data_IF_652182748718
#
_entry.id   IF_652182748718
#
_cell.length_a   1.000
_cell.length_b   1.000
_cell.length_c   1.000
_cell.angle_alpha   90.00
_cell.angle_beta   90.00
_cell.angle_gamma   90.00
#
_symmetry.space_group_name_H-M   'P 1'
#
loop_
_entity.id
_entity.type
_entity.pdbx_description
1 polymer ?
#
# COMPACT_ATOMS: atom_id res chain seq x y z
N UNK A 1 4.62 9.12 3.20
CA UNK A 1 5.27 9.54 1.62
C UNK A 1 4.18 8.68 0.74
N UNK A 2 3.94 9.52 -0.99
CA UNK A 2 4.02 8.83 -2.25
C UNK A 2 4.65 9.01 -3.00
N UNK A 3 5.29 7.76 -3.51
CA UNK A 3 5.90 7.77 -4.46
C UNK A 3 5.45 7.05 -5.97
N UNK A 4 5.88 8.01 -6.83
CA UNK A 4 5.61 7.33 -8.56
C UNK A 4 6.64 6.15 -8.66
N UNK A 5 6.52 5.04 -9.09
CA UNK A 5 7.19 4.14 -9.88
C UNK A 5 7.63 4.36 -11.31
N UNK A 6 8.71 4.59 -11.66
CA UNK A 6 9.08 5.08 -13.28
C UNK A 6 10.64 3.86 -13.13
N UNK A 7 10.37 2.63 -14.50
CA UNK A 7 11.36 2.03 -14.41
C UNK A 7 11.25 1.27 -13.03
N UNK A 8 12.32 1.02 -12.82
CA UNK A 8 12.99 0.44 -11.67
C UNK A 8 12.98 1.02 -10.32
N UNK A 9 12.77 2.17 -10.26
CA UNK A 9 13.00 3.28 -9.48
C UNK A 9 11.68 4.10 -8.61
N UNK A 10 11.76 4.59 -7.58
CA UNK A 10 10.48 5.52 -7.00
C UNK A 10 10.89 6.98 -7.10
N UNK A 11 9.95 7.75 -7.48
CA UNK A 11 10.15 9.16 -7.65
C UNK A 11 9.05 9.48 -6.44
N UNK A 12 9.85 10.44 -5.18
CA UNK A 12 8.96 11.12 -4.40
C UNK A 12 8.13 12.06 -5.06
N UNK A 13 6.44 11.79 -4.82
CA UNK A 13 5.27 12.91 -5.39
C UNK A 13 4.75 13.70 -4.26
N UNK A 14 4.34 12.74 -2.96
CA UNK A 14 4.31 13.36 -1.98
C UNK A 14 4.69 12.95 -1.03
N UNK A 15 5.20 13.92 0.21
CA UNK A 15 5.12 13.59 1.60
C UNK A 15 4.70 14.37 3.16
N UNK A 16 5.00 14.19 4.01
CA UNK A 16 4.22 14.85 4.93
C UNK A 16 4.86 14.23 6.64
N UNK A 17 5.72 14.73 7.15
CA UNK A 17 5.95 15.28 8.08
C UNK A 17 5.16 15.38 9.43
N UNK A 18 4.78 15.02 11.03
CA UNK A 18 4.15 14.98 11.84
C UNK A 18 5.12 14.44 12.95
N UNK A 19 4.60 14.79 14.19
CA UNK A 19 5.12 14.10 15.45
C UNK A 19 4.35 13.16 15.83
N UNK A 20 4.96 11.38 15.98
CA UNK A 20 4.42 10.61 15.85
C UNK A 20 3.28 10.56 16.88
N UNK A 21 3.38 11.06 17.90
CA UNK A 21 3.11 11.06 19.79
C UNK A 21 1.47 12.27 19.37
N UNK A 22 2.01 12.78 18.78
CA UNK A 22 0.83 14.31 18.35
C UNK A 22 -0.55 13.88 17.87
N UNK A 23 -0.53 12.76 17.21
CA UNK A 23 -1.56 12.61 15.97
C UNK A 23 -2.25 11.32 16.37
N UNK A 24 -3.46 11.12 16.52
CA UNK A 24 -4.40 10.50 16.52
C UNK A 24 -4.51 9.24 15.14
N UNK A 25 -4.85 8.31 15.30
CA UNK A 25 -5.01 7.51 13.82
C UNK A 25 -6.03 7.88 13.17
N UNK A 26 -6.93 8.54 13.16
CA UNK A 26 -7.89 8.99 12.27
C UNK A 26 -7.19 10.56 11.61
N UNK A 27 -6.84 11.39 12.19
CA UNK A 27 -5.73 12.31 11.76
C UNK A 27 -4.56 11.70 10.44
N UNK A 28 -4.03 10.37 10.86
CA UNK A 28 -3.08 10.10 10.02
C UNK A 28 -4.28 9.72 8.41
N UNK A 29 -5.17 8.71 9.27
CA UNK A 29 -5.87 8.20 7.39
C UNK A 29 -6.67 9.56 6.80
N UNK A 30 -6.35 10.68 7.54
CA UNK A 30 -7.25 12.10 7.05
C UNK A 30 -6.13 12.35 5.99
N UNK A 31 -4.53 12.59 6.86
CA UNK A 31 -3.26 12.98 6.26
C UNK A 31 -3.50 11.80 4.47
N UNK A 32 -3.54 10.76 4.94
CA UNK A 32 -2.81 9.68 3.63
C UNK A 32 -4.28 10.00 2.97
N UNK A 33 -5.98 9.67 3.19
CA UNK A 33 -6.84 10.53 2.22
C UNK A 33 -6.54 11.44 1.35
N UNK A 34 -5.86 12.23 1.98
CA UNK A 34 -5.77 13.71 1.55
C UNK A 34 -4.92 13.71 0.25
N UNK A 35 -3.50 13.00 0.89
CA UNK A 35 -2.34 12.89 -0.30
C UNK A 35 -3.00 12.04 -1.48
N UNK A 36 -3.69 10.82 -1.46
CA UNK A 36 -4.21 10.24 -2.60
C UNK A 36 -5.09 11.36 -3.61
N UNK A 37 -6.23 11.71 -2.69
CA UNK A 37 -6.54 12.99 -3.77
C UNK A 37 -5.88 13.73 -4.33
N UNK A 38 -4.42 14.68 -3.57
CA UNK A 38 -4.22 15.19 -4.23
C UNK A 38 -3.86 14.81 -5.29
N UNK A 39 -2.67 13.81 -5.19
CA UNK A 39 -1.87 12.86 -6.64
C UNK A 39 -3.10 12.71 -7.53
N UNK A 40 -4.18 11.99 -6.99
CA UNK A 40 -5.03 12.18 -8.18
C UNK A 40 -5.44 13.03 -9.00
N UNK A 41 -6.03 14.65 -8.24
CA UNK A 41 -5.73 15.29 -9.18
C UNK A 41 -4.86 16.28 -10.07
N UNK A 42 -3.57 15.64 -9.43
CA UNK A 42 -2.30 16.07 -10.09
C UNK A 42 -2.08 15.53 -12.06
N UNK A 43 -2.61 14.12 -11.98
CA UNK A 43 -3.07 13.49 -13.03
C UNK A 43 -4.54 13.78 -13.84
N UNK A 44 -4.95 14.39 -13.70
CA UNK A 44 -6.30 14.78 -14.17
C UNK A 44 -7.24 13.92 -14.50
N UNK A 45 -7.40 12.94 -13.89
CA UNK A 45 -8.10 11.17 -14.86
C UNK A 45 -7.76 11.01 -16.01
N UNK A 46 -6.35 11.62 -16.50
CA UNK A 46 -5.85 10.90 -17.73
C UNK A 46 -5.08 9.82 -17.52
N UNK A 47 -4.92 9.14 -16.25
CA UNK A 47 -4.01 7.68 -16.18
C UNK A 47 -5.01 6.74 -14.89
N UNK A 48 -5.36 5.62 -15.01
CA UNK A 48 -5.45 5.05 -14.19
C UNK A 48 -4.62 4.46 -13.10
N UNK A 49 -4.59 5.08 -11.78
CA UNK A 49 -3.57 5.05 -10.73
C UNK A 49 -3.72 3.60 -10.57
N UNK A 50 -2.88 3.08 -10.05
CA UNK A 50 -2.48 1.49 -8.58
C UNK A 50 -2.14 2.27 -7.51
N UNK A 51 -2.58 2.41 -6.77
CA UNK A 51 -2.27 2.74 -5.16
C UNK A 51 -1.56 1.38 -4.57
N UNK A 52 -0.45 1.16 -4.05
CA UNK A 52 0.45 0.17 -3.55
C UNK A 52 0.18 0.05 -2.33
N UNK A 53 -0.02 -0.18 -1.28
CA UNK A 53 -0.05 -0.09 0.25
C UNK A 53 0.50 -1.44 1.11
N UNK A 54 1.21 -1.21 1.87
CA UNK A 54 1.53 -1.97 3.03
C UNK A 54 0.44 -2.54 3.94
N UNK A 55 0.88 -3.59 4.69
CA UNK A 55 -0.52 -3.76 5.46
C UNK A 55 -0.90 -3.10 7.25
N UNK A 56 0.08 -2.13 6.90
CA UNK A 56 0.03 -1.00 8.22
C UNK A 56 -1.50 0.08 7.24
N UNK A 57 -1.83 -0.08 5.68
CA UNK A 57 -2.80 0.84 5.02
C UNK A 57 -3.84 0.36 4.96
N UNK A 58 -4.00 -1.02 5.33
CA UNK A 58 -5.58 -1.73 5.63
C UNK A 58 -6.43 -1.71 6.18
N UNK A 59 -6.99 0.05 5.93
CA UNK A 59 -8.18 0.83 6.22
C UNK A 59 -9.67 0.52 5.38
N UNK A 60 -10.80 0.06 5.62
CA UNK A 60 -11.40 -0.34 4.91
C UNK A 60 -12.02 1.04 4.33
N UNK A 61 -11.99 2.29 4.85
CA UNK A 61 -12.41 3.77 4.71
C UNK A 61 -10.96 4.18 3.52
N UNK A 62 -9.97 3.68 3.89
CA UNK A 62 -8.93 3.96 2.68
C UNK A 62 -9.00 3.28 1.21
N UNK A 63 -9.66 1.94 1.50
CA UNK A 63 -9.79 1.73 -0.26
C UNK A 63 -11.03 1.87 -0.64
N UNK A 64 -12.78 2.37 0.40
CA UNK A 64 -13.52 2.91 -0.33
C UNK A 64 -13.07 4.06 -0.79
N UNK A 65 -12.14 5.23 -0.45
CA UNK A 65 -12.15 6.05 -0.71
C UNK A 65 -11.00 6.37 -2.29
N UNK A 66 -10.23 5.59 -2.22
CA UNK A 66 -9.33 5.17 -3.13
C UNK A 66 -10.80 4.94 -4.79
N UNK A 67 -11.58 3.48 -4.31
CA UNK A 67 -12.07 3.20 -5.24
C UNK A 67 -13.58 4.40 -5.72
N UNK A 68 -13.51 5.20 -4.38
CA UNK A 68 -14.50 6.38 -5.23
C UNK A 68 -13.68 7.67 -6.35
N UNK A 69 -12.32 7.28 -6.20
CA UNK A 69 -11.78 8.13 -7.10
C UNK A 69 -11.93 7.51 -8.24
N UNK A 70 -12.08 6.14 -8.69
CA UNK A 70 -12.05 5.20 -9.93
C UNK A 70 -10.65 4.93 -9.78
N UNK A 71 -10.02 5.22 -8.73
CA UNK A 71 -8.72 4.44 -9.23
C UNK A 71 -9.02 2.97 -8.46
N UNK A 72 -7.30 1.94 -8.85
CA UNK A 72 -7.51 0.72 -8.62
C UNK A 72 -6.23 0.67 -7.10
N UNK A 73 -6.45 -0.08 -5.98
CA UNK A 73 -6.10 -0.51 -5.11
C UNK A 73 -5.17 -2.01 -4.94
N UNK A 74 -4.17 -2.14 -4.55
CA UNK A 74 -3.53 -3.60 -4.13
C UNK A 74 -3.14 -3.08 -2.79
N UNK A 75 -3.37 -3.78 -1.33
CA UNK A 75 -2.82 -3.33 -0.40
C UNK A 75 -2.76 -4.98 -0.09
N UNK A 76 -1.27 -4.87 1.03
CA UNK A 76 -1.26 -6.18 1.68
C UNK A 76 -2.24 -6.45 3.24
N UNK A 77 -2.71 -7.59 3.46
CA UNK A 77 -3.52 -7.60 4.49
C UNK A 77 -2.37 -8.38 5.28
N UNK A 78 -2.99 -8.19 7.10
CA UNK A 78 -2.69 -9.21 7.92
C UNK A 78 -3.30 -10.59 8.02
N UNK A 79 -2.79 -10.98 8.15
CA UNK A 79 -3.48 -12.90 8.73
C UNK A 79 -4.89 -13.32 9.64
N UNK A 80 -4.96 -12.43 10.55
CA UNK A 80 -5.55 -11.71 11.58
C UNK A 80 -7.18 -11.49 11.24
N UNK A 81 -7.22 -11.35 9.79
CA UNK A 81 -8.39 -10.53 9.52
C UNK A 81 -9.22 -12.18 8.88
N UNK A 82 -10.98 -11.47 8.96
CA UNK A 82 -12.13 -12.35 8.62
C UNK A 82 -12.23 -11.91 7.69
N UNK A 83 -13.00 -12.99 7.19
CA UNK A 83 -13.78 -12.64 5.27
C UNK A 83 -14.68 -13.05 5.26
N UNK A 84 -15.57 -13.33 4.48
CA UNK A 84 -16.62 -13.93 4.40
C UNK A 84 -16.77 -13.91 2.83
N UNK A 85 -16.83 -15.33 2.56
CA UNK A 85 -16.00 -16.32 2.06
C UNK A 85 -17.38 -17.73 1.53
N UNK A 86 -17.64 -17.51 -0.21
CA UNK A 86 -18.55 -18.82 -0.36
C UNK A 86 -17.50 -20.03 -0.17
N UNK A 87 -17.94 -20.66 0.80
CA UNK A 87 -17.40 -22.56 0.82
C UNK A 87 -18.34 -23.16 -0.04
N UNK A 88 -18.14 -23.66 -1.58
CA UNK A 88 -18.54 -24.48 -2.03
C UNK A 88 -19.14 -25.98 -1.51
N UNK A 89 -18.59 -26.47 -0.12
CA UNK A 89 -19.19 -27.60 0.78
C UNK A 89 -19.87 -27.52 0.71
N UNK A 90 -20.31 -26.09 1.78
CA UNK A 90 -21.45 -25.89 2.67
C UNK A 90 -22.34 -25.10 1.83
N UNK A 91 -22.34 -24.62 0.90
CA UNK A 91 -23.27 -24.63 -0.17
C UNK A 91 -23.96 -22.83 -0.03
N UNK A 92 -23.16 -22.15 1.24
CA UNK A 92 -23.56 -20.36 1.86
C UNK A 92 -22.34 -20.49 2.18
N UNK A 93 -21.95 -18.90 2.27
CA UNK A 93 -21.04 -17.69 2.79
C UNK A 93 -20.68 -18.07 4.67
N UNK A 94 -19.81 -18.54 4.81
CA UNK A 94 -19.15 -18.50 5.67
C UNK A 94 -18.35 -17.61 6.26
N UNK A 95 -17.34 -17.35 7.59
CA UNK A 95 -16.86 -16.60 7.99
C UNK A 95 -15.49 -17.65 8.41
N UNK A 96 -14.46 -16.54 7.27
CA UNK A 96 -12.99 -17.76 7.83
C UNK A 96 -12.15 -16.66 7.65
N UNK A 97 -11.08 -16.94 9.10
CA UNK A 97 -9.59 -16.30 8.64
C UNK A 97 -8.76 -16.36 7.94
N UNK A 98 -8.16 -15.63 7.53
CA UNK A 98 -7.56 -15.35 6.30
C UNK A 98 -6.06 -16.36 6.29
N UNK A 99 -5.80 -16.81 7.20
CA UNK A 99 -4.78 -17.58 7.77
C UNK A 99 -5.33 -18.73 7.56
N UNK A 100 -6.30 -19.29 7.38
CA UNK A 100 -6.98 -20.93 6.76
C UNK A 100 -7.46 -20.73 5.49
N UNK A 101 -7.32 -19.50 5.01
CA UNK A 101 -7.43 -19.63 3.68
C UNK A 101 -5.79 -19.68 2.79
N UNK A 102 -5.00 -19.33 3.64
CA UNK A 102 -3.33 -19.93 3.38
C UNK A 102 -2.65 -20.98 3.37
N UNK A 103 -3.42 -22.16 3.67
CA UNK A 103 -3.03 -23.44 4.14
C UNK A 103 -2.72 -24.37 2.76
N UNK A 104 -3.27 -23.91 1.71
CA UNK A 104 -2.74 -24.82 0.29
C UNK A 104 -1.41 -24.04 -0.02
N UNK A 105 -0.22 -24.34 0.09
CA UNK A 105 1.06 -24.15 -0.24
C UNK A 105 1.08 -24.51 -2.38
N UNK A 106 1.73 -23.63 -2.77
CA UNK A 106 1.74 -23.92 -4.06
C UNK A 106 1.53 -23.22 -5.26
N UNK A 107 0.20 -22.45 -5.06
CA UNK A 107 -0.18 -21.19 -6.48
C UNK A 107 -0.97 -20.39 -5.74
N UNK A 108 -0.67 -18.97 -6.42
CA UNK A 108 -1.78 -18.00 -6.50
C UNK A 108 -3.36 -18.33 -6.40
N UNK A 109 -3.56 -18.05 -5.78
CA UNK A 109 -4.97 -18.54 -5.26
C UNK A 109 -5.84 -16.89 -5.44
N UNK A 110 -7.22 -17.16 -6.42
CA UNK A 110 -7.54 -15.80 -6.20
C UNK A 110 -9.57 -16.13 -5.53
N UNK A 111 -9.45 -14.94 -4.76
CA UNK A 111 -11.24 -15.60 -3.99
C UNK A 111 -11.71 -14.02 -4.61
N UNK A 112 -12.78 -14.40 -5.37
CA UNK A 112 -13.64 -12.93 -5.79
C UNK A 112 -14.89 -12.46 -5.08
N UNK A 113 -15.00 -11.26 -5.38
CA UNK A 113 -16.33 -10.99 -4.37
C UNK A 113 -16.28 -11.06 -3.40
N UNK A 114 -15.49 -10.87 -2.31
CA UNK A 114 -15.47 -11.47 -0.67
C UNK A 114 -16.07 -10.03 -0.35
N UNK A 115 -16.62 -10.47 0.51
CA UNK A 115 -16.93 -9.57 1.90
C UNK A 115 -16.27 -8.91 2.93
N UNK A 116 -15.99 -7.49 3.66
CA UNK A 116 -15.20 -7.61 4.41
C UNK A 116 -15.92 -6.92 5.38
N UNK A 117 -15.43 -7.34 6.41
CA UNK A 117 -16.46 -6.46 7.59
C UNK A 117 -17.87 -7.12 7.67
N UNK A 118 -18.50 -6.41 8.58
CA UNK A 118 -20.45 -5.99 8.46
C UNK A 118 -20.58 -5.05 7.97
N UNK A 119 -19.69 -4.24 7.25
CA UNK A 119 -20.21 -3.19 6.30
C UNK A 119 -20.08 -3.54 4.79
N UNK A 120 -20.15 -4.90 4.48
CA UNK A 120 -20.41 -5.63 3.36
C UNK A 120 -19.45 -4.78 2.24
N UNK A 121 -18.27 -4.84 2.25
CA UNK A 121 -17.67 -3.97 1.01
C UNK A 121 -16.96 -5.27 0.52
N UNK A 122 -17.44 -5.14 -0.85
CA UNK A 122 -16.87 -6.51 -1.72
C UNK A 122 -15.38 -6.22 -2.48
N UNK A 123 -14.71 -7.17 -2.11
CA UNK A 123 -13.66 -6.93 -3.29
C UNK A 123 -13.13 -8.48 -3.52
N UNK A 124 -11.54 -8.23 -4.55
CA UNK A 124 -10.82 -9.30 -4.46
C UNK A 124 -9.86 -9.77 -3.30
N UNK A 125 -9.50 -10.82 -3.43
CA UNK A 125 -8.31 -11.44 -2.52
C UNK A 125 -7.44 -12.34 -3.19
N UNK A 126 -6.07 -12.63 -3.12
CA UNK A 126 -5.07 -13.06 -4.10
C UNK A 126 -3.77 -13.08 -2.89
N UNK A 127 -3.80 -14.56 -3.06
CA UNK A 127 -2.99 -15.21 -1.80
C UNK A 127 -1.68 -15.80 -2.84
N UNK A 128 -0.80 -15.72 -2.30
CA UNK A 128 0.60 -15.86 -3.25
C UNK A 128 1.27 -16.26 -2.47
N UNK A 129 2.27 -17.88 -2.64
CA UNK A 129 3.32 -18.12 -1.57
C UNK A 129 4.65 -16.78 -2.61
N UNK A 130 5.09 -16.03 -1.73
CA UNK A 130 6.22 -15.42 -2.57
C UNK A 130 7.25 -16.19 -2.28
N UNK A 131 8.53 -16.14 -3.61
CA UNK A 131 9.28 -17.25 -3.63
C UNK A 131 10.60 -16.84 -3.21
N UNK A 132 10.52 -15.83 -2.37
CA UNK A 132 11.62 -15.30 -1.12
C UNK A 132 10.97 -14.40 0.07
N UNK A 133 9.84 -14.90 0.29
CA UNK A 133 9.54 -14.43 1.93
C UNK A 133 8.54 -15.62 2.45
N UNK A 134 9.31 -15.58 3.76
CA UNK A 134 9.18 -16.73 4.92
C UNK A 134 7.31 -16.83 4.97
N UNK A 135 7.02 -15.42 4.36
CA UNK A 135 5.38 -15.61 4.68
C UNK A 135 4.36 -14.84 3.32
N UNK A 136 3.16 -15.67 2.85
CA UNK A 136 2.65 -15.61 2.07
C UNK A 136 1.98 -14.15 1.92
N UNK A 137 1.94 -13.61 0.92
CA UNK A 137 1.08 -12.48 0.41
C UNK A 137 -0.05 -12.82 0.32
N UNK A 138 -0.90 -12.00 1.01
CA UNK A 138 -2.60 -11.86 0.97
C UNK A 138 -2.55 -10.71 0.50
N UNK A 139 -3.47 -10.44 -0.71
CA UNK A 139 -3.80 -8.86 -1.40
C UNK A 139 -5.00 -9.01 -1.50
N UNK A 140 -5.37 -7.74 -0.76
CA UNK A 140 -6.57 -7.36 -1.45
C UNK A 140 -6.74 -6.02 -2.74
N UNK A 141 -7.22 -5.81 -3.13
CA UNK A 141 -7.65 -5.32 -4.74
C UNK A 141 -9.54 -5.44 -5.26
N UNK A 142 -9.77 -4.06 -5.24
CA UNK A 142 -10.74 -3.81 -6.38
C UNK A 142 -10.90 -4.27 -7.73
N UNK A 143 -9.18 -4.26 -8.36
CA UNK A 143 -8.81 -4.79 -9.81
C UNK A 143 -8.68 -6.12 -9.80
N UNK A 144 -8.03 -6.27 -11.40
CA UNK A 144 -8.06 -7.79 -11.64
C UNK A 144 -6.99 -8.10 -10.50
N UNK A 145 -7.65 -9.78 -10.19
CA UNK A 145 -6.67 -10.66 -9.48
C UNK A 145 -5.41 -10.95 -10.18
N UNK A 146 -5.84 -11.16 -11.10
CA UNK A 146 -4.71 -12.05 -12.03
C UNK A 146 -3.25 -10.69 -12.37
N UNK A 147 -3.05 -9.82 -11.92
CA UNK A 147 -2.27 -9.12 -12.45
C UNK A 147 -2.53 -8.09 -10.58
N UNK A 148 -2.69 -8.49 -9.75
CA UNK A 148 -2.16 -8.13 -8.49
C UNK A 148 -1.37 -8.47 -7.90
N UNK A 149 -0.16 -9.87 -7.68
CA UNK A 149 0.87 -10.18 -7.53
C UNK A 149 1.98 -9.44 -8.51
N UNK A 150 1.78 -9.35 -9.69
CA UNK A 150 2.83 -8.81 -10.46
C UNK A 150 2.52 -7.28 -10.27
N UNK A 151 1.84 -6.58 -9.81
CA UNK A 151 1.75 -5.01 -9.55
C UNK A 151 1.76 -4.98 -8.77
N UNK A 152 1.67 -5.81 -7.40
CA UNK A 152 2.14 -5.64 -6.03
C UNK A 152 3.77 -5.54 -5.82
N UNK A 153 4.58 -6.45 -6.88
CA UNK A 153 5.92 -6.31 -6.29
C UNK A 153 6.48 -5.34 -6.84
N UNK A 154 6.15 -4.53 -8.09
CA UNK A 154 6.34 -3.28 -8.10
C UNK A 154 6.75 -2.43 -7.16
N UNK A 155 5.71 -2.25 -5.55
CA UNK A 155 6.39 -2.16 -4.49
C UNK A 155 8.08 -1.98 -4.20
N UNK A 156 8.49 -3.34 -4.22
CA UNK A 156 9.75 -3.13 -3.61
C UNK A 156 10.70 -2.40 -4.65
N UNK A 157 10.49 -2.07 -5.68
CA UNK A 157 12.10 -1.33 -6.44
C UNK A 157 11.27 0.51 -6.63
N UNK A 158 10.13 0.91 -5.97
CA UNK A 158 9.42 1.61 -5.71
C UNK A 158 10.12 2.58 -4.46
N UNK A 159 9.02 2.57 -3.25
CA UNK A 159 9.20 3.39 -2.10
C UNK A 159 10.42 3.00 -1.37
N UNK A 160 10.31 1.38 -1.28
CA UNK A 160 11.63 0.96 -0.71
C UNK A 160 13.11 1.80 -1.06
N UNK A 161 13.21 1.57 -2.48
CA UNK A 161 14.18 1.82 -3.01
C UNK A 161 14.56 3.52 -2.31
N UNK A 162 13.37 4.20 -2.24
CA UNK A 162 13.39 5.91 -1.47
C UNK A 162 13.88 5.82 -0.38
N UNK A 163 13.27 5.03 0.39
CA UNK A 163 13.71 4.92 1.61
C UNK A 163 14.96 4.59 2.40
N UNK A 164 15.54 3.41 1.33
CA UNK A 164 16.96 2.88 1.04
C UNK A 164 18.17 4.34 1.65
N UNK A 165 17.63 4.90 -0.06
CA UNK A 165 18.42 6.04 -0.30
C UNK A 165 18.18 7.27 0.94
N UNK A 166 17.19 7.40 1.49
CA UNK A 166 17.05 8.26 2.42
C UNK A 166 17.93 8.05 4.18
N UNK A 167 17.52 6.28 4.29
CA UNK A 167 17.97 5.84 5.52
C UNK A 167 19.46 5.76 5.43
N UNK A 168 19.92 4.93 4.64
CA UNK A 168 21.27 4.60 4.53
C UNK A 168 22.12 4.78 3.46
N UNK A 169 22.20 4.88 2.00
CA UNK A 169 22.86 5.03 1.02
C UNK A 169 23.14 6.69 0.80
N UNK A 170 23.19 7.66 1.61
CA UNK A 170 23.68 8.76 1.48
C UNK A 170 22.94 10.15 2.18
N UNK A 171 21.70 10.15 2.67
CA UNK A 171 21.04 11.13 3.34
C UNK A 171 21.30 11.01 4.72
N UNK A 172 21.53 9.62 4.84
CA UNK A 172 21.32 9.43 7.02
C UNK A 172 20.45 10.25 7.48
N UNK A 173 19.26 10.38 7.25
CA UNK A 173 18.09 10.72 7.69
C UNK A 173 17.91 10.00 9.24
N UNK A 174 17.72 9.33 9.57
CA UNK A 174 17.74 8.18 10.83
C UNK A 174 19.04 9.21 11.54
N UNK A 175 19.84 9.31 11.31
CA UNK A 175 21.28 10.17 12.09
C UNK A 175 20.82 11.45 12.70
N UNK A 176 19.63 12.53 12.37
CA UNK A 176 18.99 13.75 12.63
C UNK A 176 18.57 13.83 13.98
N UNK A 177 18.57 12.75 14.83
CA UNK A 177 18.24 12.58 16.10
C UNK A 177 18.40 13.97 17.05
N UNK A 178 17.53 14.47 17.23
CA UNK A 178 17.04 15.91 18.03
C UNK A 178 16.77 16.82 17.46
N UNK A 179 16.41 17.02 15.62
CA UNK A 179 16.41 18.66 15.13
C UNK A 179 14.96 18.80 15.05
N UNK A 180 14.73 20.20 15.10
CA UNK A 180 13.06 20.48 14.75
C UNK A 180 12.58 20.05 13.77
N UNK A 181 10.84 19.68 13.47
CA UNK A 181 10.02 19.33 12.99
C UNK A 181 10.47 20.17 11.21
N UNK A 182 10.50 21.57 11.46
CA UNK A 182 10.74 22.65 10.50
C UNK A 182 12.23 21.78 9.43
N UNK A 183 13.26 22.15 10.81
CA UNK A 183 14.56 21.40 10.07
C UNK A 183 14.34 20.15 9.43
N UNK A 184 14.37 19.00 10.20
CA UNK A 184 13.37 17.59 9.53
C UNK A 184 12.93 17.79 8.21
N UNK A 185 11.58 18.56 7.96
CA UNK A 185 10.98 18.78 6.89
C UNK A 185 12.16 19.36 5.54
N UNK A 186 13.02 20.37 5.83
CA UNK A 186 13.59 21.09 5.27
C UNK A 186 14.42 19.81 4.52
N UNK A 187 15.16 19.38 5.80
CA UNK A 187 16.65 18.11 5.12
C UNK A 187 15.89 16.70 4.58
N UNK A 188 14.56 16.55 4.55
CA UNK A 188 13.84 15.28 3.94
C UNK A 188 13.42 15.91 2.65
N UNK A 189 12.77 17.16 2.50
CA UNK A 189 12.78 17.70 1.00
C UNK A 189 14.20 17.93 -0.16
N UNK A 190 15.33 18.29 0.78
CA UNK A 190 16.19 18.22 -0.02
C UNK A 190 16.98 16.33 -0.25
N UNK A 191 16.26 15.75 0.28
CA UNK A 191 16.56 14.05 0.57
C UNK A 191 15.59 13.83 -1.13
N UNK A 192 14.30 14.14 -1.05
CA UNK A 192 14.02 14.20 -1.95
C UNK A 192 13.58 14.50 -3.41
N UNK A 193 14.30 16.05 -3.62
CA UNK A 193 15.09 16.46 -4.96
C UNK A 193 15.94 15.47 -5.10
N UNK A 194 17.21 15.36 -4.44
CA UNK A 194 18.10 14.77 -4.56
C UNK A 194 17.87 13.31 -5.38
N UNK A 195 16.97 12.38 -4.59
CA UNK A 195 16.69 10.75 -5.46
C UNK A 195 15.75 11.57 -6.67
N UNK A 196 15.16 12.48 -6.72
CA UNK A 196 14.68 12.93 -7.99
C UNK A 196 15.72 13.30 -9.32
N UNK A 197 16.59 13.57 -9.10
CA UNK A 197 18.03 14.25 -9.85
C UNK A 197 18.60 13.01 -9.91
N UNK A 198 18.76 12.33 -9.01
CA UNK A 198 19.51 10.72 -9.33
C UNK A 198 18.74 9.95 -10.03
N UNK A 199 17.51 10.02 -10.55
CA UNK A 199 16.42 9.20 -11.21
C UNK A 199 16.35 9.81 -12.65
N UNK A 200 16.26 11.00 -12.93
CA UNK A 200 16.59 11.98 -14.35
C UNK A 200 18.12 11.49 -15.06
N UNK A 201 19.08 11.53 -14.32
CA UNK A 201 20.07 11.17 -14.97
C UNK A 201 20.37 9.68 -15.65
#
# INVERSE_FOLDING_TARGET
MITMRVGKQGIPLLFRCFKCNDCSNAFKEDLIKSGISYVSNLFNGNFDLIFLADRWFNSLELMKHIDSLGHTFIIRLKKNLKVLHFDKREGHKIWKWLDELTKYKYHAIAYNNIEFSENKYVSNIVISDAIETDEPWILITNGSPKRAIKDYSYRFGGIEFVFKNQKSNGFYLENSVNCSLDYFKSMYCFACIGVLYLTIL
#
